data_IF_377041691980
#
_entry.id   IF_377041691980
#
_cell.length_a   1.000
_cell.length_b   1.000
_cell.length_c   1.000
_cell.angle_alpha   90.00
_cell.angle_beta   90.00
_cell.angle_gamma   90.00
#
_symmetry.space_group_name_H-M   'P 1'
#
loop_
_entity.id
_entity.type
_entity.pdbx_description
1 polymer ?
#
# COMPACT_ATOMS: atom_id res chain seq x y z
N UNK A 1 4.10 0.28 16.04
CA UNK A 1 3.00 -0.81 16.92
C UNK A 1 1.46 0.54 17.19
N UNK A 2 1.12 -0.28 17.88
CA UNK A 2 -0.58 0.28 17.78
C UNK A 2 -0.20 2.09 19.30
N UNK A 3 0.76 1.36 19.88
CA UNK A 3 0.98 2.70 21.29
C UNK A 3 1.83 3.87 20.22
N UNK A 4 2.07 3.62 19.28
CA UNK A 4 2.97 4.72 18.59
C UNK A 4 2.07 5.63 18.23
N UNK A 5 0.63 5.38 17.79
CA UNK A 5 -0.81 6.57 17.83
C UNK A 5 -0.84 7.64 18.81
N UNK A 6 -0.87 7.16 20.00
CA UNK A 6 -1.07 7.73 21.28
C UNK A 6 0.47 8.91 21.52
N UNK A 7 1.47 8.22 21.10
CA UNK A 7 2.44 8.62 21.49
C UNK A 7 3.01 9.77 19.67
N UNK A 8 2.46 10.00 19.04
CA UNK A 8 2.07 10.62 18.35
C UNK A 8 1.40 11.98 18.49
N UNK A 9 0.32 11.48 19.04
CA UNK A 9 -0.41 12.64 19.41
C UNK A 9 -0.18 13.32 20.79
N UNK A 10 0.69 12.73 21.58
CA UNK A 10 1.47 13.49 22.96
C UNK A 10 2.24 14.06 22.07
N UNK A 11 2.96 14.09 21.38
CA UNK A 11 4.35 14.85 20.70
C UNK A 11 4.14 15.64 19.80
N UNK A 12 2.73 15.87 19.29
CA UNK A 12 2.00 16.59 18.71
C UNK A 12 1.59 18.09 19.68
N UNK A 13 1.01 17.58 20.24
CA UNK A 13 0.45 18.21 21.47
C UNK A 13 1.44 18.92 22.25
N UNK A 14 2.29 18.39 22.78
CA UNK A 14 3.67 19.21 23.13
C UNK A 14 3.57 19.99 22.57
N UNK A 15 4.40 20.03 20.91
CA UNK A 15 4.92 20.58 19.87
C UNK A 15 3.93 22.17 19.41
N UNK A 16 2.60 22.05 19.63
CA UNK A 16 1.27 23.00 19.70
C UNK A 16 1.55 23.44 20.93
N UNK A 17 2.17 23.26 22.04
CA UNK A 17 2.01 24.30 23.40
C UNK A 17 2.85 25.03 23.61
N UNK A 18 3.89 23.73 23.19
CA UNK A 18 5.54 23.94 24.00
C UNK A 18 6.52 24.95 22.57
N UNK A 19 6.04 25.01 21.82
CA UNK A 19 7.16 25.33 20.86
C UNK A 19 7.00 27.12 20.68
N UNK A 20 8.31 27.80 20.39
CA UNK A 20 7.73 29.73 20.43
C UNK A 20 7.48 30.13 19.10
N UNK A 21 7.42 29.14 18.01
CA UNK A 21 7.01 29.99 17.22
C UNK A 21 6.09 29.22 15.99
N UNK A 22 5.06 29.90 15.77
CA UNK A 22 3.62 29.75 15.16
C UNK A 22 4.33 28.64 13.93
N UNK A 23 5.23 28.29 13.39
CA UNK A 23 5.25 27.20 12.50
C UNK A 23 5.71 26.05 13.56
N UNK A 24 6.54 25.89 14.99
CA UNK A 24 6.75 24.72 15.50
C UNK A 24 5.22 24.51 16.29
N UNK A 25 4.60 25.22 16.43
CA UNK A 25 3.02 25.19 16.76
C UNK A 25 2.12 24.67 15.78
N UNK A 26 2.46 24.62 14.20
CA UNK A 26 1.69 24.28 13.43
C UNK A 26 2.15 23.30 12.67
N UNK A 27 3.00 22.64 12.78
CA UNK A 27 3.93 22.05 11.95
C UNK A 27 3.21 20.50 12.54
N UNK A 28 3.04 20.16 13.69
CA UNK A 28 2.24 18.87 13.53
C UNK A 28 0.67 18.43 13.14
N UNK A 29 0.19 20.15 12.76
CA UNK A 29 -1.15 19.64 12.55
C UNK A 29 -1.40 18.95 11.13
N UNK A 30 -0.75 18.86 10.62
CA UNK A 30 -1.13 17.45 9.08
C UNK A 30 -1.38 16.18 9.93
N UNK A 31 -0.22 16.05 10.72
CA UNK A 31 -0.47 14.72 11.15
C UNK A 31 -1.17 14.07 12.16
N UNK A 32 -2.02 15.57 13.04
CA UNK A 32 -3.12 15.35 13.79
C UNK A 32 -4.70 14.85 12.62
N UNK A 33 -4.57 15.90 12.31
CA UNK A 33 -5.76 15.67 11.04
C UNK A 33 -6.11 14.63 10.58
N UNK A 34 -4.79 14.07 9.57
CA UNK A 34 -4.35 12.85 9.52
C UNK A 34 -5.07 11.57 10.35
N UNK A 35 -4.37 11.64 11.55
CA UNK A 35 -4.86 10.81 12.45
C UNK A 35 -6.58 10.84 13.23
N UNK A 36 -7.06 12.08 12.87
CA UNK A 36 -8.57 12.14 13.22
C UNK A 36 -9.66 11.56 12.08
N UNK A 37 -8.74 11.95 11.12
CA UNK A 37 -10.37 11.30 10.11
C UNK A 37 -9.59 10.24 9.12
N UNK A 38 -8.09 9.71 9.54
CA UNK A 38 -8.14 8.58 8.91
C UNK A 38 -7.22 7.34 9.74
N UNK A 39 -7.72 7.30 11.41
CA UNK A 39 -7.37 5.97 12.37
C UNK A 39 -7.19 4.89 11.54
N UNK A 40 -8.30 4.26 11.34
CA UNK A 40 -8.79 3.02 10.59
C UNK A 40 -7.38 2.90 9.37
N UNK A 41 -6.96 3.73 8.88
CA UNK A 41 -5.85 3.55 7.90
C UNK A 41 -4.48 3.38 8.63
N UNK A 42 -4.38 3.84 9.18
CA UNK A 42 -3.10 3.70 10.49
C UNK A 42 -3.28 2.86 10.87
N UNK A 43 -4.03 2.34 11.58
CA UNK A 43 -4.81 0.69 12.07
C UNK A 43 -4.27 -0.27 11.20
N UNK A 44 -4.41 -0.24 10.07
CA UNK A 44 -4.66 -1.02 8.86
C UNK A 44 -3.46 -1.59 8.66
N UNK A 45 -2.43 -0.22 8.45
CA UNK A 45 -0.53 -0.55 8.38
C UNK A 45 0.25 -0.81 9.36
N UNK A 46 -0.64 -0.71 10.51
CA UNK A 46 0.02 -1.08 12.18
C UNK A 46 -0.21 -2.66 12.19
N UNK A 47 -1.73 -2.97 11.94
CA UNK A 47 -2.01 -4.22 12.09
C UNK A 47 -2.11 -5.36 10.99
N UNK A 48 -2.91 -4.92 9.77
CA UNK A 48 -2.89 -5.76 8.65
C UNK A 48 -1.70 -5.54 8.22
N UNK A 49 -0.62 -4.90 8.09
CA UNK A 49 0.65 -4.98 7.17
C UNK A 49 0.09 -4.01 5.71
N UNK A 50 -1.42 -3.46 6.15
CA UNK A 50 -2.07 -3.53 4.80
C UNK A 50 -2.18 -1.88 4.46
N UNK A 51 -1.75 -1.06 2.99
CA UNK A 51 -2.49 -0.01 2.09
C UNK A 51 -4.03 -0.04 1.92
N UNK A 52 -5.33 0.47 2.67
CA UNK A 52 -6.68 0.51 1.80
C UNK A 52 -6.05 1.60 1.14
N UNK A 53 -6.04 2.49 0.91
CA UNK A 53 -5.61 3.51 -0.41
C UNK A 53 -4.58 3.32 -1.34
N UNK A 54 -4.09 1.81 -1.12
CA UNK A 54 -3.18 1.37 -2.56
C UNK A 54 -1.63 2.16 -3.01
N UNK A 55 -1.17 2.97 -1.89
CA UNK A 55 -0.38 4.07 -2.17
C UNK A 55 0.84 3.78 -1.94
N UNK A 56 0.99 2.66 -0.21
CA UNK A 56 2.26 2.20 0.05
C UNK A 56 2.89 1.28 -0.40
N UNK A 57 4.04 1.17 -1.56
CA UNK A 57 4.70 -0.16 -1.88
C UNK A 57 4.80 -1.15 -1.08
N UNK A 58 5.51 -0.59 -0.31
CA UNK A 58 5.66 -1.94 1.27
C UNK A 58 4.45 -2.86 1.54
N UNK A 59 3.19 -2.07 1.41
CA UNK A 59 2.09 -2.56 2.08
C UNK A 59 0.54 -2.68 1.24
N UNK A 60 1.53 -3.19 -0.01
CA UNK A 60 0.00 -3.57 -1.11
C UNK A 60 0.82 -4.73 -1.77
N UNK A 61 0.14 -5.78 -2.27
CA UNK A 61 0.32 -6.66 -3.35
C UNK A 61 -0.81 -6.50 -4.36
N UNK A 62 -0.39 -7.02 -5.27
CA UNK A 62 -0.67 -7.54 -6.34
C UNK A 62 -1.23 -8.93 -6.73
N UNK A 63 -2.81 -8.67 -6.55
CA UNK A 63 -3.35 -10.59 -7.34
C UNK A 63 -4.27 -10.07 -8.59
N UNK A 64 -4.21 -11.48 -9.00
CA UNK A 64 -4.54 -12.00 -10.31
C UNK A 64 -5.87 -12.37 -10.60
N UNK A 65 -7.15 -12.07 -10.86
CA UNK A 65 -8.35 -12.70 -10.73
C UNK A 65 -8.52 -13.67 -11.74
N UNK A 66 -8.73 -14.90 -11.29
CA UNK A 66 -8.72 -15.60 -12.35
C UNK A 66 -9.82 -15.64 -13.65
N UNK A 67 -10.99 -15.02 -13.08
CA UNK A 67 -12.43 -14.69 -14.01
C UNK A 67 -12.14 -13.91 -15.37
N UNK A 68 -11.39 -12.89 -14.89
CA UNK A 68 -10.50 -11.87 -16.12
C UNK A 68 -9.48 -11.96 -16.84
N UNK A 69 -8.60 -13.02 -16.16
CA UNK A 69 -7.48 -13.63 -16.89
C UNK A 69 -7.53 -14.46 -17.98
N UNK A 70 -7.25 -14.05 -19.32
CA UNK A 70 -7.39 -14.85 -20.82
C UNK A 70 -6.01 -15.72 -20.61
N UNK A 71 -4.94 -15.37 -19.72
CA UNK A 71 -4.00 -16.42 -19.90
C UNK A 71 -2.85 -16.03 -20.89
N UNK A 72 -2.43 -14.07 -21.61
CA UNK A 72 -2.03 -13.76 -22.55
C UNK A 72 -0.33 -13.77 -22.48
N UNK A 73 0.37 -14.34 -21.03
CA UNK A 73 1.00 -13.95 -20.63
C UNK A 73 2.07 -13.01 -20.79
N UNK A 74 1.06 -11.71 -21.03
CA UNK A 74 1.89 -10.27 -20.92
C UNK A 74 2.44 -10.18 -19.44
N UNK A 75 1.94 -9.97 -18.47
CA UNK A 75 2.37 -9.62 -17.21
C UNK A 75 3.35 -10.40 -16.89
N UNK A 76 3.74 -12.08 -17.07
CA UNK A 76 4.63 -12.81 -16.52
C UNK A 76 5.81 -12.05 -17.66
N UNK A 77 6.01 -12.33 -18.75
CA UNK A 77 6.86 -11.65 -20.04
C UNK A 77 7.19 -9.99 -19.48
N UNK A 78 6.51 -9.42 -18.83
CA UNK A 78 7.07 -7.70 -18.40
C UNK A 78 7.44 -8.04 -16.78
N UNK A 79 7.23 -9.29 -15.88
CA UNK A 79 7.65 -8.98 -14.73
C UNK A 79 9.30 -8.75 -14.46
N UNK A 80 9.63 -7.47 -13.79
CA UNK A 80 10.97 -7.35 -13.84
C UNK A 80 12.03 -8.77 -12.51
N UNK A 81 11.11 -9.07 -11.95
CA UNK A 81 11.39 -10.43 -10.42
C UNK A 81 11.17 -11.84 -11.13
N UNK A 82 10.29 -11.52 -12.39
CA UNK A 82 9.84 -13.02 -12.85
C UNK A 82 9.17 -14.17 -11.75
N UNK A 83 7.99 -13.50 -11.24
CA UNK A 83 7.39 -14.15 -10.10
C UNK A 83 5.65 -14.56 -10.41
N UNK A 84 5.46 -13.99 -11.80
CA UNK A 84 4.07 -14.60 -12.20
C UNK A 84 4.48 -15.97 -13.07
N UNK A 85 3.73 -16.86 -12.29
CA UNK A 85 3.36 -18.40 -12.62
C UNK A 85 2.42 -18.70 -13.55
N UNK A 86 2.44 -19.21 -14.74
CA UNK A 86 1.44 -19.71 -15.78
C UNK A 86 1.61 -20.17 -17.00
N UNK A 87 0.69 -20.92 -17.09
CA UNK A 87 1.09 -20.87 -18.97
C UNK A 87 0.02 -20.43 -19.78
N UNK A 88 0.09 -20.40 -21.23
CA UNK A 88 -0.38 -19.61 -21.90
C UNK A 88 -2.25 -20.76 -22.23
N UNK A 89 -2.78 -19.87 -21.94
CA UNK A 89 -4.66 -20.29 -21.71
C UNK A 89 -5.01 -20.53 -20.70
N UNK A 90 -3.85 -20.07 -19.09
CA UNK A 90 -4.06 -20.54 -18.16
C UNK A 90 -4.42 -19.56 -17.28
N UNK A 91 -5.18 -19.27 -16.13
CA UNK A 91 -4.82 -18.25 -15.13
C UNK A 91 -3.75 -18.00 -14.87
N UNK A 92 -3.05 -16.95 -14.53
CA UNK A 92 -1.28 -16.24 -13.64
C UNK A 92 -1.71 -16.59 -11.98
N UNK A 93 -0.81 -16.26 -11.57
CA UNK A 93 -0.69 -16.32 -10.11
C UNK A 93 0.57 -15.29 -9.72
N UNK A 94 0.44 -14.71 -9.06
CA UNK A 94 1.57 -13.97 -8.49
C UNK A 94 2.62 -14.39 -6.83
N UNK A 95 3.78 -15.23 -7.27
CA UNK A 95 4.07 -15.16 -6.25
C UNK A 95 4.82 -14.05 -5.52
N UNK A 96 3.90 -14.18 -3.92
CA UNK A 96 4.01 -12.70 -3.52
C UNK A 96 5.55 -12.71 -2.63
N UNK A 97 6.12 -13.74 -2.50
CA UNK A 97 7.42 -13.98 -1.76
C UNK A 97 8.54 -13.59 -2.27
N UNK A 98 8.58 -12.58 -3.77
CA UNK A 98 9.64 -12.61 -3.95
C UNK A 98 9.15 -11.32 -5.10
N UNK A 99 7.96 -11.41 -4.84
CA UNK A 99 7.26 -9.92 -5.76
C UNK A 99 7.74 -8.20 -5.10
N UNK A 100 8.29 -7.76 -6.11
CA UNK A 100 9.19 -6.00 -5.60
C UNK A 100 7.77 -5.19 -5.88
N UNK A 101 6.65 -5.75 -5.90
CA UNK A 101 5.57 -4.75 -5.86
C UNK A 101 5.63 -3.49 -6.55
N UNK A 102 6.34 -3.83 -8.27
CA UNK A 102 6.44 -2.52 -9.04
C UNK A 102 5.68 -2.31 -9.72
N UNK A 103 4.40 -2.78 -9.71
CA UNK A 103 2.91 -2.42 -11.11
C UNK A 103 3.13 -2.88 -11.94
N UNK A 104 4.24 -3.01 -12.38
CA UNK A 104 4.46 -3.32 -13.93
C UNK A 104 3.25 -4.81 -14.50
N UNK A 105 2.66 -5.74 -13.79
CA UNK A 105 1.65 -6.35 -14.39
C UNK A 105 0.25 -5.92 -14.76
N UNK A 106 -0.07 -4.40 -13.79
CA UNK A 106 -0.87 -4.39 -13.69
C UNK A 106 -1.45 -3.25 -14.71
N UNK A 107 0.24 -2.38 -15.62
CA UNK A 107 -0.01 -1.42 -16.33
C UNK A 107 -0.32 -1.97 -17.43
N UNK A 108 0.62 -3.40 -17.71
CA UNK A 108 0.57 -4.05 -18.91
C UNK A 108 -0.72 -5.24 -19.29
N UNK A 109 -1.60 -5.39 -18.32
CA UNK A 109 -2.97 -5.54 -17.89
C UNK A 109 -3.97 -5.12 -18.93
N UNK A 110 -3.92 -5.82 -20.57
CA UNK A 110 -5.68 -4.91 -21.05
C UNK A 110 -6.70 -5.47 -20.72
N UNK A 111 -6.96 -6.54 -19.79
CA UNK A 111 -8.27 -7.02 -18.96
C UNK A 111 -8.43 -6.51 -17.98
N UNK A 112 -7.90 -5.72 -17.36
CA UNK A 112 -7.86 -5.46 -15.71
C UNK A 112 -8.19 -6.37 -14.54
N UNK A 113 -7.00 -7.02 -15.28
CA UNK A 113 -7.30 -8.68 -14.48
C UNK A 113 -7.05 -8.73 -13.37
N UNK A 114 -5.78 -8.08 -12.99
CA UNK A 114 -4.91 -7.67 -12.06
C UNK A 114 -5.42 -6.04 -10.72
N UNK A 115 -5.79 -6.68 -9.57
CA UNK A 115 -5.69 -5.67 -8.43
C UNK A 115 -4.70 -5.35 -7.97
N UNK A 116 -4.95 -4.24 -6.50
CA UNK A 116 -4.25 -3.54 -5.34
C UNK A 116 -5.04 -4.66 -4.22
N UNK A 117 -4.63 -5.27 -3.48
CA UNK A 117 -4.80 -5.40 -2.01
C UNK A 117 -3.59 -4.98 -0.84
#
# INVERSE_FOLDING_TARGET
KPEDLDELKLLAKGMQQGSLCALGQLAPSPALSTLQHFEDEYRAHIEEKRCPAGKCKALITYEIITDLCTGCTLCARNCPSNTIIGTKKEPHVIEQSACIQCGMCMEVCNFGAVIVK
#
